data_IF_192626366774
#
_entry.id   IF_192626366774
#
_cell.length_a   1.000
_cell.length_b   1.000
_cell.length_c   1.000
_cell.angle_alpha   90.00
_cell.angle_beta   90.00
_cell.angle_gamma   90.00
#
_symmetry.space_group_name_H-M   'P 1'
#
loop_
_entity.id
_entity.type
_entity.pdbx_description
1 polymer ?
#
# COMPACT_ATOMS: atom_id res chain seq x y z
N UNK A 1 -1.23 7.29 18.55
CA UNK A 1 -0.30 5.88 18.67
C UNK A 1 -0.71 4.94 19.23
N UNK A 2 -0.36 4.06 18.88
CA UNK A 2 -1.35 2.85 18.76
C UNK A 2 -0.08 2.08 20.30
N UNK A 3 -1.10 1.31 21.01
CA UNK A 3 -0.29 0.20 21.82
C UNK A 3 -0.48 -1.02 21.22
N UNK A 4 -0.76 -1.29 20.08
CA UNK A 4 -0.38 -2.99 19.59
C UNK A 4 1.26 -3.43 19.62
N UNK A 5 1.39 -4.30 20.31
CA UNK A 5 2.76 -4.39 20.65
C UNK A 5 3.01 -5.35 18.83
N UNK A 6 2.65 -5.96 18.51
CA UNK A 6 2.84 -6.78 17.36
C UNK A 6 2.74 -5.68 15.69
N UNK A 7 2.02 -4.48 15.84
CA UNK A 7 2.76 -3.35 15.09
C UNK A 7 3.95 -2.84 15.25
N UNK A 8 4.10 -2.31 16.50
CA UNK A 8 5.43 -1.60 16.93
C UNK A 8 6.75 -2.34 17.03
N UNK A 9 6.44 -3.89 17.27
CA UNK A 9 7.59 -4.74 16.91
C UNK A 9 7.82 -4.93 15.38
N UNK A 10 6.82 -5.13 14.72
CA UNK A 10 7.24 -5.27 13.17
C UNK A 10 6.97 -4.05 12.53
N UNK A 11 7.07 -2.77 13.00
CA UNK A 11 7.57 -1.14 12.29
C UNK A 11 9.04 -1.13 12.84
N UNK A 12 9.50 -1.32 14.46
CA UNK A 12 11.05 -1.90 14.72
C UNK A 12 11.77 -2.77 13.74
N UNK A 13 11.42 -3.96 13.37
CA UNK A 13 11.82 -4.98 12.63
C UNK A 13 12.23 -3.83 11.82
N UNK A 14 11.30 -3.27 10.40
CA UNK A 14 11.49 -3.17 9.41
C UNK A 14 12.03 -1.99 9.36
N UNK A 15 12.51 -1.03 10.67
CA UNK A 15 13.12 0.31 10.80
C UNK A 15 14.85 -0.27 11.19
N UNK A 16 15.14 -1.47 11.84
CA UNK A 16 16.02 -1.86 12.15
C UNK A 16 17.29 -2.04 10.50
N UNK A 17 16.36 -2.75 9.65
CA UNK A 17 16.85 -3.42 8.42
C UNK A 17 16.43 -2.36 7.32
N UNK A 18 16.31 -1.02 7.62
CA UNK A 18 15.74 -0.23 6.32
C UNK A 18 17.05 1.25 7.15
N UNK A 19 16.90 1.39 7.93
CA UNK A 19 17.79 2.30 9.16
C UNK A 19 17.02 3.65 8.53
N UNK A 20 15.95 4.02 8.93
CA UNK A 20 15.42 5.73 8.26
C UNK A 20 15.87 6.54 9.45
N UNK A 21 16.25 7.62 9.21
CA UNK A 21 16.77 8.95 9.81
C UNK A 21 15.36 9.24 10.67
N UNK A 22 14.40 9.19 10.66
CA UNK A 22 12.90 8.97 11.20
C UNK A 22 11.90 8.75 10.61
N UNK A 23 11.10 8.19 11.90
CA UNK A 23 9.78 7.64 11.61
C UNK A 23 8.63 8.41 11.89
N UNK A 24 7.62 8.89 10.76
CA UNK A 24 6.51 9.53 11.00
C UNK A 24 5.52 8.45 11.02
N UNK A 25 4.26 8.54 11.78
CA UNK A 25 3.10 7.74 12.18
C UNK A 25 2.14 9.06 11.33
N UNK A 26 1.41 8.57 10.30
CA UNK A 26 0.47 9.21 9.86
C UNK A 26 -0.84 9.09 10.77
N UNK A 27 -1.45 10.38 10.60
CA UNK A 27 -2.47 10.33 11.79
C UNK A 27 -3.75 10.46 11.31
N UNK A 28 -3.68 10.66 10.04
CA UNK A 28 -5.32 10.76 9.06
C UNK A 28 -5.58 12.29 9.01
N UNK A 29 -4.74 13.10 9.87
CA UNK A 29 -5.54 14.56 9.63
C UNK A 29 -5.20 15.41 8.31
N UNK A 30 -5.77 16.38 8.07
CA UNK A 30 -5.88 17.15 7.40
C UNK A 30 -4.57 18.24 7.42
N UNK A 31 -4.48 18.43 8.57
CA UNK A 31 -3.11 19.64 8.98
C UNK A 31 -2.13 19.18 8.54
N UNK A 32 -1.76 16.94 8.91
CA UNK A 32 -0.53 16.12 8.22
C UNK A 32 -0.49 16.43 7.07
N UNK A 33 -1.76 15.96 6.40
CA UNK A 33 -1.40 16.10 4.85
C UNK A 33 -1.26 17.46 4.07
N UNK A 34 -1.91 18.77 4.66
CA UNK A 34 -1.08 19.88 4.25
C UNK A 34 0.06 20.07 3.97
N UNK A 35 0.73 19.66 5.64
CA UNK A 35 1.99 20.34 6.07
C UNK A 35 3.27 18.86 4.67
N UNK A 36 2.45 18.04 4.56
CA UNK A 36 3.61 16.63 3.89
C UNK A 36 3.12 17.60 2.13
N UNK A 37 2.23 17.74 1.45
CA UNK A 37 1.90 18.62 0.57
C UNK A 37 2.77 19.90 -0.05
N UNK A 38 3.17 20.32 0.94
CA UNK A 38 3.86 21.20 1.33
C UNK A 38 4.96 20.59 1.15
N UNK A 39 5.72 20.16 1.72
CA UNK A 39 7.06 18.98 1.92
C UNK A 39 7.66 18.99 0.61
N UNK A 40 6.09 18.25 0.11
CA UNK A 40 6.23 17.35 -0.98
C UNK A 40 6.73 18.56 -2.39
N UNK A 41 6.02 19.30 -2.35
CA UNK A 41 6.53 20.76 -3.08
C UNK A 41 7.34 21.29 -2.77
N UNK A 42 8.20 21.53 -1.90
CA UNK A 42 9.22 22.29 -1.60
C UNK A 42 10.72 21.38 -2.00
N UNK A 43 10.65 19.98 -1.93
CA UNK A 43 11.09 18.82 -2.47
C UNK A 43 11.03 18.60 -3.90
N UNK A 44 10.18 19.02 -4.58
CA UNK A 44 9.99 18.94 -5.97
C UNK A 44 9.93 18.00 -6.50
N UNK A 45 9.19 16.28 -5.20
CA UNK A 45 8.37 15.62 -5.71
C UNK A 45 7.31 15.36 -6.16
N UNK A 46 6.22 16.89 -5.91
CA UNK A 46 5.03 17.17 -6.55
C UNK A 46 5.57 18.78 -6.92
N UNK A 47 4.45 18.97 -7.70
CA UNK A 47 4.22 20.31 -8.72
C UNK A 47 2.60 20.76 -8.43
N UNK A 48 2.55 21.55 -7.56
CA UNK A 48 0.94 22.73 -7.19
C UNK A 48 0.80 22.84 -8.64
N UNK A 49 -0.31 22.68 -9.11
CA UNK A 49 -1.22 23.00 -10.31
C UNK A 49 -1.72 24.45 -9.94
N UNK A 50 -2.00 25.19 -10.71
CA UNK A 50 -2.62 26.60 -11.23
C UNK A 50 -4.69 26.64 -10.45
N UNK A 51 -3.77 26.93 -9.26
CA UNK A 51 -5.58 27.07 -8.18
C UNK A 51 -6.14 27.42 -8.92
N UNK A 52 -6.18 28.41 -9.86
CA UNK A 52 -7.42 29.23 -10.45
C UNK A 52 -8.19 28.23 -11.50
N UNK A 53 -7.87 27.26 -12.12
CA UNK A 53 -8.17 26.11 -13.16
C UNK A 53 -8.50 24.63 -12.68
N UNK A 54 -7.38 24.28 -11.61
CA UNK A 54 -7.17 23.19 -10.87
C UNK A 54 -7.46 23.37 -9.35
N UNK A 55 -7.75 23.87 -9.02
CA UNK A 55 -8.08 24.19 -7.12
C UNK A 55 -7.89 22.65 -6.48
N UNK A 56 -6.50 22.52 -5.88
CA UNK A 56 -6.15 21.56 -4.62
C UNK A 56 -5.85 20.19 -5.29
N UNK A 57 -5.01 20.67 -6.71
CA UNK A 57 -4.54 19.66 -7.77
C UNK A 57 -3.10 19.40 -7.58
N UNK A 58 -2.39 18.18 -7.61
CA UNK A 58 -0.47 18.36 -7.75
C UNK A 58 -0.65 17.71 -8.73
N UNK A 59 0.86 18.05 -9.47
CA UNK A 59 1.14 16.72 -10.35
C UNK A 59 2.53 16.07 -9.92
N UNK A 60 2.54 14.71 -9.77
CA UNK A 60 3.80 13.48 -9.67
C UNK A 60 4.24 13.15 -11.09
N UNK A 61 5.58 13.21 -10.57
CA UNK A 61 5.90 11.89 -12.37
C UNK A 61 6.86 10.92 -11.40
N UNK A 62 6.54 9.96 -12.57
CA UNK A 62 7.66 9.09 -11.65
C UNK A 62 8.86 8.63 -12.92
N UNK A 63 10.10 7.76 -12.27
CA UNK A 63 11.05 7.94 -13.31
C UNK A 63 10.53 7.52 -14.69
N UNK A 64 11.55 7.54 -16.04
CA UNK A 64 10.88 7.30 -17.04
C UNK A 64 11.05 5.94 -17.00
N UNK A 65 12.11 5.01 -16.46
CA UNK A 65 12.21 3.55 -16.38
C UNK A 65 11.25 3.10 -15.37
N UNK A 66 10.17 3.74 -14.73
CA UNK A 66 9.63 2.92 -13.89
C UNK A 66 8.25 3.04 -14.73
N UNK A 67 7.56 1.68 -14.68
CA UNK A 67 6.74 1.62 -15.38
C UNK A 67 5.57 0.95 -14.62
N UNK A 68 3.80 1.05 -15.06
CA UNK A 68 2.64 0.92 -14.45
C UNK A 68 2.75 -0.75 -14.22
N UNK A 69 3.31 -1.46 -14.73
CA UNK A 69 3.16 -3.04 -14.70
C UNK A 69 4.55 -3.86 -14.43
N UNK A 70 5.09 -4.15 -13.61
CA UNK A 70 6.44 -5.18 -13.98
C UNK A 70 5.50 -6.64 -13.27
N UNK A 71 5.17 -7.12 -14.28
CA UNK A 71 5.41 -8.46 -14.72
C UNK A 71 5.90 -9.31 -14.43
N UNK A 72 7.07 -9.59 -14.96
CA UNK A 72 8.10 -10.42 -14.67
C UNK A 72 8.61 -10.35 -13.34
N UNK A 73 8.93 -9.17 -12.73
CA UNK A 73 8.97 -8.94 -11.11
C UNK A 73 8.00 -9.03 -10.27
N UNK A 74 6.52 -9.08 -10.39
CA UNK A 74 5.91 -9.18 -9.44
C UNK A 74 5.37 -11.17 -9.17
N UNK A 75 5.48 -11.34 -7.88
CA UNK A 75 5.29 -12.71 -7.31
C UNK A 75 4.72 -13.27 -6.30
N UNK A 76 4.07 -13.75 -5.99
CA UNK A 76 2.82 -14.64 -5.03
C UNK A 76 4.36 -15.48 -4.82
N UNK A 77 4.84 -15.30 -3.48
CA UNK A 77 5.41 -16.16 -2.85
C UNK A 77 4.92 -17.42 -1.36
N UNK A 78 3.94 -18.08 -2.25
CA UNK A 78 3.24 -19.24 -1.24
C UNK A 78 4.55 -20.17 -1.21
N UNK A 79 4.14 -20.81 0.03
CA UNK A 79 4.69 -22.32 0.29
C UNK A 79 4.74 -23.46 -0.64
N UNK A 80 3.47 -23.81 -1.18
CA UNK A 80 3.05 -24.45 -2.19
C UNK A 80 3.14 -23.54 -3.50
N UNK A 81 4.16 -23.94 -4.64
CA UNK A 81 4.01 -23.51 -5.76
C UNK A 81 1.66 -22.94 -6.34
N UNK A 82 1.55 -24.36 -6.03
CA UNK A 82 -0.01 -24.41 -6.65
C UNK A 82 -0.76 -23.22 -5.97
N UNK A 83 -0.80 -23.24 -5.12
CA UNK A 83 -1.40 -22.04 -4.17
C UNK A 83 -1.63 -20.44 -4.36
N UNK A 84 0.00 -20.16 -5.56
CA UNK A 84 0.39 -18.96 -6.50
C UNK A 84 -0.81 -18.45 -7.53
N UNK A 85 -1.49 -19.69 -7.88
CA UNK A 85 -2.17 -19.77 -9.13
C UNK A 85 -1.66 -20.14 -10.43
N UNK A 86 -2.30 -20.10 -11.20
CA UNK A 86 -1.26 -20.90 -13.03
C UNK A 86 -1.42 -19.53 -13.84
N UNK A 87 -1.68 -17.94 -13.40
CA UNK A 87 -1.21 -17.05 -14.16
C UNK A 87 -0.03 -16.12 -13.41
N UNK A 88 0.08 -16.36 -12.03
CA UNK A 88 1.31 -15.84 -11.12
C UNK A 88 2.74 -16.13 -11.12
N UNK A 89 3.76 -15.24 -10.99
CA UNK A 89 4.74 -16.03 -11.35
C UNK A 89 5.05 -16.49 -9.45
N UNK A 90 5.80 -17.40 -9.85
CA UNK A 90 5.81 -17.79 -8.26
C UNK A 90 7.62 -17.85 -7.88
N UNK A 91 8.17 -17.65 -6.18
CA UNK A 91 9.45 -18.01 -5.87
C UNK A 91 9.18 -18.43 -4.37
N UNK A 92 10.00 -18.94 -3.91
CA UNK A 92 10.11 -19.80 -2.69
C UNK A 92 10.40 -18.70 -1.99
N UNK A 93 9.25 -18.58 -1.10
CA UNK A 93 9.56 -17.32 0.31
C UNK A 93 10.60 -17.41 0.69
N UNK A 94 11.31 -17.86 1.44
CA UNK A 94 12.38 -18.11 1.96
C UNK A 94 14.13 -17.87 1.00
N UNK A 95 13.68 -17.78 0.08
CA UNK A 95 14.31 -17.28 -1.26
C UNK A 95 14.31 -16.17 -1.59
N UNK A 96 13.05 -15.68 -1.42
CA UNK A 96 12.16 -14.34 -1.78
C UNK A 96 13.08 -13.63 -0.62
N UNK A 97 12.76 -13.89 0.59
CA UNK A 97 12.87 -12.67 1.92
C UNK A 97 14.55 -12.35 2.03
N UNK A 98 15.21 -13.66 1.70
CA UNK A 98 16.51 -13.53 1.32
C UNK A 98 17.52 -12.34 0.46
N UNK A 99 17.04 -12.72 -0.75
CA UNK A 99 16.96 -11.83 -1.45
C UNK A 99 16.68 -10.45 -1.19
N UNK A 100 15.39 -10.31 -0.77
CA UNK A 100 14.77 -8.53 -0.68
C UNK A 100 15.40 -7.93 0.45
N UNK A 101 15.71 -8.97 1.56
CA UNK A 101 16.49 -8.29 2.70
C UNK A 101 17.67 -7.91 2.42
N UNK A 102 18.56 -8.42 1.27
CA UNK A 102 19.70 -7.60 1.40
C UNK A 102 19.80 -6.40 0.50
N UNK A 103 18.12 -6.30 -0.47
CA UNK A 103 17.69 -4.80 -1.18
C UNK A 103 17.50 -3.99 0.11
N UNK A 104 16.68 -4.04 1.04
CA UNK A 104 16.25 -3.58 1.81
C UNK A 104 17.26 -3.18 2.63
N UNK A 105 17.81 -3.67 3.05
CA UNK A 105 19.31 -3.29 4.25
C UNK A 105 19.91 -1.79 3.57
N UNK A 106 19.20 -0.48 4.38
CA UNK A 106 19.78 0.56 4.64
C UNK A 106 19.10 1.39 3.21
N UNK A 107 18.11 1.17 2.80
CA UNK A 107 17.46 1.41 2.20
C UNK A 107 16.51 3.30 2.34
N UNK A 108 16.31 2.83 3.34
CA UNK A 108 16.10 4.26 3.60
C UNK A 108 17.05 5.21 4.97
N UNK A 109 17.96 4.70 4.57
CA UNK A 109 19.13 5.57 4.95
C UNK A 109 19.05 7.12 4.93
N UNK A 110 18.86 7.84 6.19
CA UNK A 110 18.80 9.63 5.62
C UNK A 110 17.42 10.16 4.94
N UNK A 111 16.32 8.93 5.07
CA UNK A 111 15.06 9.18 4.34
C UNK A 111 14.31 9.07 6.13
N UNK A 112 12.97 9.33 5.81
CA UNK A 112 11.70 9.28 6.40
C UNK A 112 11.42 8.43 6.52
N UNK A 113 11.20 7.77 7.34
CA UNK A 113 9.99 6.39 7.01
C UNK A 113 8.44 6.86 7.58
N UNK A 114 7.82 6.63 6.87
CA UNK A 114 5.98 6.66 6.77
C UNK A 114 5.34 5.60 7.73
N UNK A 115 4.49 5.61 8.38
CA UNK A 115 3.97 4.57 9.00
C UNK A 115 1.86 4.51 8.43
N UNK A 116 1.94 4.32 8.03
CA UNK A 116 0.28 4.66 7.29
C UNK A 116 -0.34 3.88 7.77
N UNK A 117 -1.70 3.59 8.81
CA UNK A 117 -2.58 2.96 9.19
C UNK A 117 -3.20 2.80 8.36
N UNK A 118 -4.13 2.08 7.44
CA UNK A 118 -5.10 2.02 6.71
C UNK A 118 -6.41 1.20 6.74
N UNK A 119 -7.30 1.21 6.04
CA UNK A 119 -8.40 0.27 6.07
C UNK A 119 -9.19 0.31 4.51
N UNK A 120 -9.00 -0.77 3.73
CA UNK A 120 -9.38 -0.29 2.14
C UNK A 120 -11.55 -0.68 2.42
N UNK A 121 -12.48 -0.45 3.36
CA UNK A 121 -12.73 -0.51 3.66
C UNK A 121 -13.66 0.47 4.60
N UNK A 122 -14.90 0.56 5.12
CA UNK A 122 -15.13 1.50 5.96
C UNK A 122 -14.41 0.93 7.39
N UNK A 123 -13.85 1.72 8.11
CA UNK A 123 -13.60 1.47 9.90
C UNK A 123 -14.46 1.07 10.51
N UNK A 124 -14.46 -0.10 11.02
CA UNK A 124 -15.40 -0.57 12.08
C UNK A 124 -16.46 -1.42 11.26
N UNK A 125 -16.43 -1.77 10.14
CA UNK A 125 -16.88 -2.94 9.26
C UNK A 125 -16.93 -4.00 10.08
N UNK A 126 -18.00 -5.17 9.64
CA UNK A 126 -17.48 -6.47 10.22
C UNK A 126 -16.77 -7.02 9.12
N UNK A 127 -16.74 -6.54 7.42
CA UNK A 127 -15.99 -7.40 6.71
C UNK A 127 -14.28 -6.28 6.68
N UNK A 128 -14.06 -5.24 7.21
CA UNK A 128 -13.28 -4.39 7.02
C UNK A 128 -11.83 -5.39 7.60
N UNK A 129 -10.62 -5.00 6.62
CA UNK A 129 -8.86 -5.61 6.89
C UNK A 129 -8.68 -4.41 7.09
N UNK A 130 -7.52 -4.20 7.95
CA UNK A 130 -6.57 -3.41 8.72
C UNK A 130 -5.28 -3.87 7.83
N UNK A 131 -4.47 -2.53 7.49
CA UNK A 131 -3.01 -3.04 7.17
C UNK A 131 -2.65 -1.59 7.27
N UNK A 132 -1.14 -2.05 7.79
CA UNK A 132 -0.10 -0.74 8.08
C UNK A 132 0.63 -0.64 6.93
N UNK A 133 1.08 0.17 6.00
CA UNK A 133 1.78 0.23 5.10
C UNK A 133 3.20 1.19 5.54
N UNK A 134 4.57 0.78 5.22
CA UNK A 134 5.71 1.60 5.34
C UNK A 134 6.18 2.44 4.38
N UNK A 135 6.55 3.59 4.43
CA UNK A 135 6.98 3.98 2.98
C UNK A 135 8.10 5.00 3.02
N UNK A 136 8.91 5.07 2.33
CA UNK A 136 9.96 5.98 2.36
C UNK A 136 9.57 7.64 1.38
N UNK A 137 8.35 7.31 0.38
CA UNK A 137 7.13 8.44 -0.29
C UNK A 137 6.23 9.17 0.16
N UNK A 138 6.33 10.11 0.21
CA UNK A 138 5.27 11.37 0.14
C UNK A 138 4.22 10.88 -0.33
N UNK A 139 4.59 10.74 -1.83
CA UNK A 139 3.76 10.39 -3.09
C UNK A 139 2.81 9.65 -2.43
N UNK A 140 3.27 8.41 -1.79
CA UNK A 140 2.17 7.13 -0.90
C UNK A 140 1.68 7.34 -0.40
N UNK A 141 2.00 8.14 1.02
CA UNK A 141 1.37 8.90 1.83
C UNK A 141 0.13 9.56 1.19
N UNK A 142 0.09 10.71 0.48
CA UNK A 142 -0.88 10.92 0.19
C UNK A 142 -1.55 10.52 -0.88
N UNK A 143 -1.89 9.83 -1.40
CA UNK A 143 -2.30 9.43 -2.40
C UNK A 143 -3.09 7.98 -1.30
N UNK A 144 -2.54 7.39 -0.86
CA UNK A 144 -3.21 6.66 0.39
C UNK A 144 -4.24 7.30 1.11
N UNK A 145 -4.09 8.60 1.72
CA UNK A 145 -5.21 9.50 2.32
C UNK A 145 -6.22 9.44 1.20
N UNK A 146 -6.55 9.47 0.41
CA UNK A 146 -7.30 9.95 -0.89
C UNK A 146 -7.97 8.54 -1.17
N UNK A 147 -7.26 7.45 -0.95
CA UNK A 147 -7.38 6.36 -1.65
C UNK A 147 -8.63 5.05 -0.52
N UNK A 148 -7.84 5.61 0.50
CA UNK A 148 -8.15 4.76 1.61
C UNK A 148 -8.85 5.35 2.83
N UNK A 149 -9.30 4.85 4.06
CA UNK A 149 -9.19 5.37 5.37
C UNK A 149 -7.47 5.36 6.58
N UNK A 150 -7.33 6.68 6.67
CA UNK A 150 -5.96 6.23 6.88
C UNK A 150 -6.30 6.99 8.64
N UNK A 151 -5.42 6.56 9.09
CA UNK A 151 -4.98 7.39 10.34
C UNK A 151 -5.46 6.54 12.11
N UNK A 152 -5.55 7.57 12.79
CA UNK A 152 -5.99 6.39 14.35
C UNK A 152 -6.92 5.95 14.68
N UNK A 153 -8.28 6.61 13.76
CA UNK A 153 -9.44 5.69 13.66
C UNK A 153 -9.21 3.96 13.13
N UNK A 154 -8.05 3.78 12.45
CA UNK A 154 -7.87 2.53 11.76
C UNK A 154 -7.16 1.94 13.38
N UNK A 155 -5.93 2.60 14.05
CA UNK A 155 -5.13 1.82 14.73
C UNK A 155 -6.23 1.89 15.94
N UNK A 156 -7.14 2.45 16.38
CA UNK A 156 -8.10 2.11 17.11
C UNK A 156 -9.22 1.07 17.12
N UNK A 157 -9.78 1.15 15.99
CA UNK A 157 -10.27 -0.48 15.49
C UNK A 157 -9.53 -1.62 14.88
N UNK A 158 -8.31 -1.77 14.74
CA UNK A 158 -7.30 -2.62 14.84
C UNK A 158 -7.39 -3.20 16.53
N UNK A 159 -7.17 -2.59 16.97
CA UNK A 159 -6.79 -2.84 18.65
C UNK A 159 -5.55 -3.28 18.87
N UNK A 160 -5.42 -4.65 19.54
CA UNK A 160 -4.67 -5.78 19.75
C UNK A 160 -4.70 -6.81 18.71
N UNK A 161 -5.33 -6.58 17.55
CA UNK A 161 -5.42 -7.65 16.44
C UNK A 161 -4.07 -7.41 15.48
N UNK A 162 -3.86 -9.36 15.66
CA UNK A 162 -2.66 -9.75 14.88
C UNK A 162 -2.67 -9.97 13.41
N UNK A 163 -3.69 -9.98 12.65
CA UNK A 163 -4.61 -10.05 11.55
C UNK A 163 -4.24 -9.30 10.84
N UNK A 164 -3.69 -8.07 10.97
CA UNK A 164 -3.18 -7.06 9.82
C UNK A 164 -2.41 -7.01 8.64
N UNK A 165 -2.43 -6.28 7.56
CA UNK A 165 -1.55 -6.47 6.31
C UNK A 165 -0.39 -5.65 6.33
N UNK A 166 0.85 -6.25 6.49
CA UNK A 166 2.19 -5.96 6.40
C UNK A 166 2.68 -5.57 4.90
N UNK A 167 2.61 -4.00 4.92
CA UNK A 167 3.09 -3.45 3.83
C UNK A 167 4.45 -2.76 3.82
N UNK A 168 5.34 -3.42 3.42
CA UNK A 168 6.55 -2.17 3.08
C UNK A 168 7.27 -2.05 1.46
N UNK A 169 7.17 -0.71 1.66
CA UNK A 169 7.79 -0.52 0.81
C UNK A 169 8.57 0.43 0.43
N UNK A 170 9.98 0.73 -0.42
CA UNK A 170 10.83 1.08 -0.58
C UNK A 170 11.02 1.81 -2.22
N UNK A 171 11.02 3.16 -1.88
CA UNK A 171 11.58 3.71 -3.44
C UNK A 171 13.06 3.41 -4.10
N UNK A 172 13.81 3.59 -2.95
CA UNK A 172 15.54 3.14 -3.39
C UNK A 172 15.97 3.79 -3.98
N UNK A 173 16.52 3.42 -4.84
CA UNK A 173 17.35 4.12 -6.02
C UNK A 173 16.42 3.78 -7.45
N UNK A 174 15.58 3.91 -6.83
CA UNK A 174 14.40 3.35 -8.99
C UNK A 174 15.42 2.22 -9.51
N UNK A 175 16.18 1.32 -9.06
CA UNK A 175 17.08 0.60 -10.04
C UNK A 175 15.71 -0.56 -10.50
N UNK A 176 15.78 -0.53 -11.90
CA UNK A 176 14.45 -1.44 -12.74
C UNK A 176 15.21 -3.33 -12.45
N UNK A 177 16.22 -3.17 -12.42
CA UNK A 177 16.77 -4.87 -12.32
C UNK A 177 16.56 -5.11 -11.10
N UNK A 178 16.62 -4.14 -10.30
CA UNK A 178 16.53 -5.31 -8.39
C UNK A 178 14.73 -4.15 -8.54
N UNK A 179 14.31 -4.03 -8.94
CA UNK A 179 12.50 -4.38 -8.60
C UNK A 179 11.63 -5.60 -8.25
N UNK A 180 11.24 -5.30 -7.47
CA UNK A 180 10.31 -6.16 -7.21
C UNK A 180 9.20 -6.03 -6.44
N UNK A 181 7.86 -6.66 -7.01
CA UNK A 181 6.59 -6.84 -5.92
C UNK A 181 6.35 -7.98 -5.33
N UNK A 182 6.56 -8.33 -4.32
CA UNK A 182 6.69 -9.78 -3.63
C UNK A 182 5.54 -10.00 -3.02
N UNK A 183 4.43 -10.77 -2.58
CA UNK A 183 3.53 -11.01 -1.67
C UNK A 183 3.84 -11.97 -1.05
N UNK A 184 3.56 -12.17 -0.07
CA UNK A 184 3.88 -13.37 1.10
C UNK A 184 2.22 -13.87 1.97
N UNK A 185 1.18 -14.48 1.36
CA UNK A 185 -0.09 -14.27 1.85
C UNK A 185 0.04 -15.13 3.23
N UNK A 186 0.52 -16.41 3.14
CA UNK A 186 1.11 -16.76 4.73
C UNK A 186 1.09 -16.11 5.50
N UNK A 187 1.84 -15.12 5.22
CA UNK A 187 2.08 -13.56 6.12
C UNK A 187 2.01 -12.61 6.43
N UNK A 188 0.76 -12.47 5.22
CA UNK A 188 -0.30 -11.33 5.44
C UNK A 188 0.68 -9.99 4.98
N UNK A 189 1.85 -10.73 3.98
CA UNK A 189 3.19 -9.54 3.96
C UNK A 189 2.84 -9.26 2.61
N UNK A 190 3.80 -7.97 1.97
CA UNK A 190 3.69 -7.92 0.94
C UNK A 190 4.86 -6.85 0.76
N UNK A 191 5.65 -6.88 0.11
CA UNK A 191 7.10 -5.86 -0.16
C UNK A 191 7.54 -5.73 -1.57
N UNK A 192 7.11 -4.52 -1.80
CA UNK A 192 7.83 -3.17 -3.15
C UNK A 192 9.03 -2.87 -2.58
N UNK A 193 9.49 -2.63 -3.97
CA UNK A 193 11.54 -1.68 -3.75
C UNK A 193 11.33 -1.52 -5.39
N UNK A 194 12.48 -0.51 -4.81
CA UNK A 194 12.49 0.15 -6.77
C UNK A 194 11.87 0.74 -7.04
N UNK A 195 10.62 0.93 -6.77
CA UNK A 195 9.54 1.59 -7.43
C UNK A 195 8.52 2.79 -6.76
N UNK A 196 8.62 3.59 -7.35
CA UNK A 196 7.59 4.89 -7.44
C UNK A 196 6.26 4.88 -8.20
N UNK A 197 6.03 3.92 -8.97
CA UNK A 197 4.52 4.18 -9.32
C UNK A 197 3.76 3.45 -9.04
N UNK A 198 2.36 4.34 -8.87
CA UNK A 198 1.22 4.24 -8.07
C UNK A 198 0.75 2.84 -7.86
N UNK A 199 0.46 2.25 -8.97
CA UNK A 199 -0.19 0.43 -8.88
C UNK A 199 1.30 -0.44 -8.53
N UNK A 200 2.24 0.09 -8.24
CA UNK A 200 3.32 -1.16 -7.54
C UNK A 200 3.64 -0.73 -6.07
N UNK A 201 3.31 0.77 -5.67
CA UNK A 201 3.25 1.25 -4.02
C UNK A 201 2.54 1.66 -3.24
N UNK A 202 1.32 1.53 -3.72
CA UNK A 202 -0.36 1.75 -3.58
C UNK A 202 -0.81 0.53 -2.67
N UNK A 203 0.31 -0.34 -1.91
CA UNK A 203 0.07 -1.81 -1.37
C UNK A 203 -1.03 -2.10 -0.99
N UNK A 204 -2.10 -1.14 -0.83
CA UNK A 204 -3.73 -1.51 -0.37
C UNK A 204 -4.53 -1.79 -1.24
N UNK A 205 -4.44 -1.50 -2.50
CA UNK A 205 -4.59 -1.74 -3.84
C UNK A 205 -4.99 -2.93 -4.74
N UNK A 206 -3.71 -3.26 -5.25
CA UNK A 206 -3.73 -4.37 -5.93
C UNK A 206 -3.40 -5.85 -5.35
N UNK A 207 -2.15 -5.00 -4.34
CA UNK A 207 -1.17 -6.22 -3.94
C UNK A 207 -2.11 -6.58 -2.49
N UNK A 208 -3.08 -6.10 -1.96
CA UNK A 208 -3.71 -6.49 -0.72
C UNK A 208 -5.16 -6.77 -1.20
N UNK A 209 -5.77 -5.69 -1.84
CA UNK A 209 -7.59 -5.83 -2.10
C UNK A 209 -7.80 -7.19 -3.16
N UNK A 210 -6.89 -7.54 -4.25
CA UNK A 210 -7.06 -8.34 -5.27
C UNK A 210 -5.35 -9.43 -4.78
N UNK A 211 -4.41 -9.56 -4.77
CA UNK A 211 -3.66 -10.38 -4.63
C UNK A 211 -3.81 -11.33 -3.36
N UNK A 212 -3.37 -10.38 -2.10
CA UNK A 212 -3.56 -11.20 -1.02
C UNK A 212 -5.47 -11.49 -0.64
N UNK A 213 -5.94 -10.70 -0.91
CA UNK A 213 -7.36 -11.23 -0.48
C UNK A 213 -7.65 -12.16 -1.68
N UNK A 214 -6.89 -12.20 -2.75
CA UNK A 214 -7.59 -13.87 -3.60
C UNK A 214 -7.39 -15.19 -2.51
N UNK A 215 -6.15 -14.88 -2.30
CA UNK A 215 -5.56 -16.39 -1.15
C UNK A 215 -6.41 -16.32 0.17
N UNK A 216 -7.14 -15.04 0.74
CA UNK A 216 -7.54 -15.11 1.95
C UNK A 216 -9.18 -15.46 1.15
N UNK A 217 -9.16 -14.74 0.96
CA UNK A 217 -11.09 -15.02 0.36
C UNK A 217 -11.02 -16.95 -0.05
N UNK A 218 -10.22 -17.32 -0.80
CA UNK A 218 -10.13 -18.67 -1.21
C UNK A 218 -10.31 -19.49 -0.13
N UNK A 219 -9.81 -19.39 1.17
CA UNK A 219 -10.18 -19.86 2.65
C UNK A 219 -11.29 -18.98 3.47
N UNK A 220 -11.79 -18.03 3.40
CA UNK A 220 -12.86 -17.39 4.25
C UNK A 220 -14.25 -17.99 3.36
N UNK A 221 -14.01 -18.39 1.93
CA UNK A 221 -15.39 -19.07 1.01
C UNK A 221 -15.87 -17.44 -0.01
N UNK A 222 -14.78 -16.60 -0.53
CA UNK A 222 -15.21 -15.48 -1.19
C UNK A 222 -14.34 -14.84 -1.79
N UNK A 223 -14.49 -14.15 -2.86
CA UNK A 223 -14.03 -13.78 -4.48
C UNK A 223 -13.37 -12.63 -3.98
N UNK A 224 -12.42 -12.21 -4.58
CA UNK A 224 -11.43 -10.45 -4.52
C UNK A 224 -11.92 -10.66 -5.57
N UNK A 225 -12.49 -9.00 -5.90
CA UNK A 225 -12.92 -8.90 -7.18
C UNK A 225 -12.62 -6.87 -7.29
N UNK A 226 -11.91 -6.79 -8.36
CA UNK A 226 -12.35 -5.40 -8.43
C UNK A 226 -13.59 -4.10 -9.09
N UNK A 227 -14.44 -4.92 -9.41
CA UNK A 227 -16.06 -4.94 -9.84
C UNK A 227 -16.50 -4.34 -8.65
N UNK A 228 -18.12 -3.11 -8.96
CA UNK A 228 -18.51 -2.58 -7.76
C UNK A 228 -20.05 -2.94 -8.21
N UNK A 229 -20.69 -2.62 -7.28
CA UNK A 229 -22.19 -2.40 -7.55
C UNK A 229 -22.29 -0.92 -6.66
N UNK A 230 -22.97 0.10 -7.56
CA UNK A 230 -22.90 1.48 -6.84
C UNK A 230 -24.36 2.19 -7.17
N UNK A 231 -24.66 1.98 -6.12
CA UNK A 231 -25.94 2.56 -5.32
C UNK A 231 -25.91 4.30 -5.87
N UNK A 232 -26.91 5.09 -6.57
CA UNK A 232 -26.87 6.36 -6.65
C UNK A 232 -28.66 6.60 -6.84
N UNK A 233 -28.81 7.62 -5.90
CA UNK A 233 -29.98 8.84 -5.81
C UNK A 233 -29.75 9.49 -6.90
N UNK A 234 -31.09 9.48 -7.40
CA UNK A 234 -31.26 10.42 -8.62
C UNK A 234 -31.96 12.11 -7.59
N UNK A 235 -31.74 13.01 -8.31
CA UNK A 235 -32.69 14.26 -7.64
C UNK A 235 -34.05 14.23 -7.24
N UNK A 236 -34.84 13.14 -8.35
CA UNK A 236 -35.98 13.12 -7.54
C UNK A 236 -36.00 11.82 -6.68
N UNK A 237 -35.07 11.34 -5.54
CA UNK A 237 -35.03 10.20 -4.64
C UNK A 237 -35.24 8.91 -4.89
N UNK A 238 -35.14 8.06 -6.46
CA UNK A 238 -35.14 7.36 -6.70
C UNK A 238 -33.51 6.61 -6.87
N UNK A 239 -32.96 5.28 -6.63
CA UNK A 239 -32.36 4.68 -6.22
C UNK A 239 -31.98 3.53 -7.28
N UNK A 240 -30.78 3.96 -7.93
CA UNK A 240 -30.64 3.39 -9.55
C UNK A 240 -29.16 2.48 -8.83
N UNK A 241 -29.25 1.14 -9.22
CA UNK A 241 -27.93 0.15 -8.52
C UNK A 241 -26.89 0.07 -10.24
N UNK A 242 -26.03 0.40 -10.75
CA UNK A 242 -25.09 0.49 -11.61
C UNK A 242 -24.48 -0.97 -11.11
N UNK A 243 -23.27 -1.79 -11.56
CA UNK A 243 -22.89 -2.75 -11.43
C UNK A 243 -21.85 -2.09 -12.63
N UNK A 244 -20.05 -2.22 -12.03
CA UNK A 244 -18.78 -1.48 -13.23
C UNK A 244 -17.96 -2.74 -13.35
N UNK A 245 -18.11 -3.72 -14.43
CA UNK A 245 -17.27 -5.17 -14.68
C UNK A 245 -15.77 -4.15 -15.48
N UNK A 246 -14.86 -4.69 -15.12
CA UNK A 246 -14.01 -4.71 -15.69
C UNK A 246 -12.91 -5.69 -16.56
N UNK A 247 -12.79 -5.92 -17.64
CA UNK A 247 -12.28 -6.70 -18.18
C UNK A 247 -10.75 -6.97 -17.45
N UNK A 248 -10.48 -7.77 -16.70
CA UNK A 248 -8.84 -8.25 -16.40
C UNK A 248 -8.04 -8.94 -17.45
#
# INVERSE_FOLDING_TARGET
MTNNKYVLSWVNEMAEMTNPAKIVWIDGSEEQADALRAEACSTGEMIKLNEKLLPGCYLHRTAVNDVARVEGRTFICTRKKEDAGNINNWMDPKECYTKLTKLYTGSMTGKTMYVIPYSMSIVGSPFAKYGIELTDSIYVVLNMLIMTRVGNDVLDALGDDTGFIKGLHAKADLDEENRYICHFPEDNTIWSINSGYGGNVLLGKKCFALRIASYLGRKEGWMAEHMLILGIETPEGELKYISAAFPS
#
